data_IF_478723624609
#
_entry.id   IF_478723624609
#
_cell.length_a   1.000
_cell.length_b   1.000
_cell.length_c   1.000
_cell.angle_alpha   90.00
_cell.angle_beta   90.00
_cell.angle_gamma   90.00
#
_symmetry.space_group_name_H-M   'P 1'
#
loop_
_entity.id
_entity.type
_entity.pdbx_description
1 polymer ?
#
# COMPACT_ATOMS: atom_id res chain seq x y z
N UNK A 1 4.18 49.49 10.13
CA UNK A 1 5.69 48.25 10.12
C UNK A 1 4.93 46.91 9.47
N UNK A 2 5.56 46.76 8.20
CA UNK A 2 5.46 45.75 7.60
C UNK A 2 6.62 45.22 7.44
N UNK A 3 7.28 44.28 7.53
CA UNK A 3 6.70 42.65 7.10
C UNK A 3 8.08 41.67 7.67
N UNK A 4 7.80 40.29 7.97
CA UNK A 4 7.68 39.30 7.03
C UNK A 4 9.29 38.67 6.81
N UNK A 5 9.27 38.65 7.81
CA UNK A 5 10.82 37.61 7.72
C UNK A 5 10.22 35.98 7.70
N UNK A 6 10.34 35.27 6.63
CA UNK A 6 10.46 33.97 6.60
C UNK A 6 11.02 33.72 5.31
N UNK A 7 12.80 32.97 5.04
CA UNK A 7 13.06 32.61 4.32
C UNK A 7 12.91 31.35 3.20
N UNK A 8 12.58 31.66 2.27
CA UNK A 8 12.36 31.03 0.86
C UNK A 8 13.41 30.63 0.65
N UNK A 9 14.21 29.81 0.06
CA UNK A 9 15.12 29.02 -0.24
C UNK A 9 14.73 29.30 -2.07
N UNK A 10 14.99 29.95 -2.95
CA UNK A 10 14.88 30.05 -3.78
C UNK A 10 15.85 29.03 -5.09
N UNK A 11 15.38 28.04 -4.78
CA UNK A 11 16.58 27.04 -5.80
C UNK A 11 16.06 27.96 -7.34
N UNK A 12 17.23 29.30 -7.73
CA UNK A 12 17.07 29.84 -8.86
C UNK A 12 17.89 28.48 -10.02
N UNK A 13 16.96 27.30 -10.26
CA UNK A 13 17.67 26.77 -11.59
C UNK A 13 17.38 27.51 -12.96
N UNK A 14 17.69 27.84 -13.57
CA UNK A 14 18.13 28.72 -14.75
C UNK A 14 17.08 27.02 -15.94
N UNK A 15 15.60 27.64 -16.13
CA UNK A 15 15.28 26.65 -16.84
C UNK A 15 15.73 26.32 -18.17
N UNK A 16 16.62 27.10 -18.90
CA UNK A 16 17.58 26.95 -20.01
C UNK A 16 18.27 25.71 -19.83
N UNK A 17 19.04 26.11 -18.93
CA UNK A 17 20.59 25.15 -18.29
C UNK A 17 19.80 23.87 -18.07
N UNK A 18 18.46 23.33 -17.29
CA UNK A 18 17.78 22.52 -17.15
C UNK A 18 17.43 21.40 -18.38
N UNK A 19 17.15 21.85 -19.30
CA UNK A 19 16.76 21.84 -20.03
C UNK A 19 17.86 21.28 -21.08
N UNK A 20 18.53 22.50 -21.50
CA UNK A 20 19.70 21.84 -22.07
C UNK A 20 20.43 20.22 -20.69
N UNK A 21 20.63 20.50 -19.99
CA UNK A 21 21.16 19.54 -19.37
C UNK A 21 20.25 17.94 -19.29
N UNK A 22 19.01 17.95 -19.77
CA UNK A 22 17.97 17.30 -19.38
C UNK A 22 18.55 16.60 -21.51
N UNK A 23 18.62 17.10 -22.26
CA UNK A 23 18.69 17.09 -23.83
C UNK A 23 19.89 16.59 -23.96
N UNK A 24 20.83 16.91 -23.06
CA UNK A 24 21.97 16.37 -23.22
C UNK A 24 22.32 15.06 -22.31
N UNK A 25 21.52 14.77 -21.15
CA UNK A 25 21.26 13.54 -20.89
C UNK A 25 21.08 13.07 -21.84
N UNK A 26 19.88 12.81 -22.25
CA UNK A 26 18.40 12.13 -23.29
C UNK A 26 19.77 11.65 -24.56
N UNK A 27 20.37 12.79 -25.12
CA UNK A 27 21.48 12.33 -26.08
C UNK A 27 22.21 11.53 -25.86
N UNK A 28 22.71 11.61 -24.60
CA UNK A 28 23.86 10.43 -24.27
C UNK A 28 23.12 9.17 -23.96
N UNK A 29 22.26 9.29 -23.53
CA UNK A 29 21.14 7.36 -23.49
C UNK A 29 21.24 6.85 -24.45
N UNK A 30 21.01 7.47 -25.58
CA UNK A 30 20.85 7.80 -27.24
C UNK A 30 22.22 7.02 -27.92
N UNK A 31 23.11 7.65 -27.52
CA UNK A 31 24.37 7.21 -28.04
C UNK A 31 24.89 6.17 -27.59
N UNK A 32 25.17 6.04 -26.79
CA UNK A 32 25.68 4.87 -25.71
C UNK A 32 25.10 3.43 -25.80
N UNK A 33 23.85 3.34 -25.98
CA UNK A 33 22.74 2.16 -25.90
C UNK A 33 23.42 0.85 -26.66
N UNK A 34 24.21 0.17 -25.82
CA UNK A 34 24.31 -1.60 -26.60
C UNK A 34 23.26 -2.06 -27.12
N UNK A 35 22.90 -3.09 -28.01
CA UNK A 35 21.35 -3.75 -27.89
C UNK A 35 20.73 -4.15 -26.40
N UNK A 36 19.60 -3.32 -26.07
CA UNK A 36 19.48 -3.29 -24.60
C UNK A 36 19.01 -5.03 -24.30
N UNK A 37 20.44 -5.14 -23.51
CA UNK A 37 20.65 -6.79 -23.22
C UNK A 37 19.57 -6.60 -21.91
N UNK A 38 18.62 -6.10 -21.43
CA UNK A 38 17.86 -5.86 -20.41
C UNK A 38 16.43 -5.42 -20.45
N UNK A 39 15.58 -6.06 -20.50
CA UNK A 39 13.92 -5.98 -21.03
C UNK A 39 12.81 -5.38 -20.01
N UNK A 40 12.37 -4.99 -20.02
CA UNK A 40 11.46 -4.05 -18.76
C UNK A 40 10.26 -5.02 -19.45
N UNK A 41 9.36 -5.76 -18.40
CA UNK A 41 8.16 -5.97 -18.34
C UNK A 41 7.49 -5.11 -17.71
N UNK A 42 6.06 -5.14 -17.84
CA UNK A 42 5.39 -3.93 -16.76
C UNK A 42 3.81 -4.32 -17.32
N UNK A 43 3.15 -4.99 -16.16
CA UNK A 43 1.64 -4.71 -16.11
C UNK A 43 0.80 -4.24 -15.07
N UNK A 44 -0.41 -3.50 -15.66
CA UNK A 44 -0.90 -2.90 -14.67
C UNK A 44 -2.40 -2.73 -14.65
N UNK A 45 -3.46 -2.72 -14.14
CA UNK A 45 -4.70 -2.86 -13.47
C UNK A 45 -5.39 -2.51 -12.48
N UNK A 46 -6.27 -2.60 -12.03
CA UNK A 46 -7.40 -2.86 -11.00
C UNK A 46 -7.14 -4.01 -9.86
N UNK A 47 -6.93 -4.08 -9.12
CA UNK A 47 -7.70 -5.45 -7.99
C UNK A 47 -7.64 -4.95 -6.86
N UNK A 48 -9.12 -5.56 -5.92
CA UNK A 48 -9.55 -5.12 -5.20
C UNK A 48 -10.01 -3.85 -5.03
N UNK A 49 -10.62 -3.07 -6.50
CA UNK A 49 -10.95 -1.90 -6.50
C UNK A 49 -9.45 -0.90 -6.71
N UNK A 50 -8.43 -0.96 -6.67
CA UNK A 50 -7.21 -1.04 -6.16
C UNK A 50 -6.26 -0.71 -7.47
N UNK A 51 -5.91 0.74 -8.15
CA UNK A 51 -5.05 0.23 -9.11
C UNK A 51 -3.87 -0.29 -8.27
N UNK A 52 -2.83 -1.03 -9.88
CA UNK A 52 -1.96 -1.50 -9.59
C UNK A 52 -0.64 -1.21 -10.58
N UNK A 53 0.37 -1.17 -10.44
CA UNK A 53 1.48 -1.46 -11.70
C UNK A 53 3.17 -1.92 -11.15
N UNK A 54 2.86 -3.28 -11.62
CA UNK A 54 4.18 -3.58 -11.40
C UNK A 54 4.92 -3.99 -13.00
N UNK A 55 6.55 -3.51 -12.54
CA UNK A 55 7.70 -3.29 -13.81
C UNK A 55 8.78 -4.14 -12.50
N UNK A 56 9.27 -5.18 -13.68
CA UNK A 56 10.32 -5.86 -13.72
C UNK A 56 11.47 -5.71 -14.81
N UNK A 57 12.53 -6.11 -14.81
CA UNK A 57 13.72 -5.97 -15.92
C UNK A 57 14.38 -7.25 -15.83
N UNK A 58 14.66 -7.80 -16.61
CA UNK A 58 14.86 -8.95 -17.01
C UNK A 58 16.00 -8.90 -17.53
N UNK A 59 16.82 -10.27 -18.23
CA UNK A 59 17.80 -9.84 -19.21
C UNK A 59 16.99 -10.63 -20.17
N UNK A 60 17.03 -10.30 -21.81
CA UNK A 60 16.58 -10.95 -22.59
C UNK A 60 16.43 -12.38 -22.89
N UNK A 61 17.26 -13.27 -22.69
CA UNK A 61 17.46 -14.77 -22.39
C UNK A 61 16.27 -15.36 -21.26
N UNK A 62 16.35 -14.48 -20.02
CA UNK A 62 15.40 -14.90 -18.75
C UNK A 62 13.97 -13.74 -19.35
N UNK A 63 13.73 -13.29 -20.33
CA UNK A 63 12.64 -12.28 -19.95
C UNK A 63 11.07 -13.54 -19.60
N UNK A 64 10.83 -14.17 -21.05
CA UNK A 64 9.57 -14.91 -21.00
C UNK A 64 9.53 -15.57 -19.58
N UNK A 65 10.61 -15.83 -18.72
CA UNK A 65 10.57 -16.78 -17.43
C UNK A 65 10.09 -16.02 -16.03
N UNK A 66 10.74 -14.34 -16.39
CA UNK A 66 10.73 -13.34 -15.34
C UNK A 66 8.98 -13.10 -15.90
N UNK A 67 8.41 -12.63 -16.64
CA UNK A 67 7.11 -12.45 -17.19
C UNK A 67 6.57 -13.46 -16.38
N UNK A 68 6.48 -14.85 -16.50
CA UNK A 68 5.66 -15.98 -16.22
C UNK A 68 5.66 -15.64 -14.67
N UNK A 69 6.78 -15.95 -13.75
CA UNK A 69 6.81 -15.83 -12.46
C UNK A 69 6.40 -14.49 -11.98
N UNK A 70 6.60 -13.56 -12.61
CA UNK A 70 5.97 -12.02 -12.09
C UNK A 70 3.91 -12.35 -12.39
N UNK A 71 3.23 -12.79 -13.20
CA UNK A 71 2.05 -13.32 -13.31
C UNK A 71 1.42 -14.17 -12.32
N UNK A 72 2.22 -15.17 -11.88
CA UNK A 72 2.31 -15.92 -10.78
C UNK A 72 2.29 -15.48 -9.38
N UNK A 73 3.28 -14.62 -8.84
CA UNK A 73 3.24 -13.91 -7.73
C UNK A 73 1.88 -12.86 -7.31
N UNK A 74 1.86 -12.41 -8.49
CA UNK A 74 0.63 -11.45 -8.44
C UNK A 74 -0.63 -12.57 -8.30
N UNK A 75 -1.05 -13.56 -9.14
CA UNK A 75 -2.03 -14.19 -9.07
C UNK A 75 -2.08 -14.87 -7.44
N UNK A 76 -0.59 -15.13 -6.53
CA UNK A 76 -0.63 -15.82 -5.51
C UNK A 76 -0.96 -14.53 -4.43
N UNK A 77 -0.36 -13.47 -4.50
CA UNK A 77 -0.69 -12.33 -3.98
C UNK A 77 -2.04 -11.79 -3.27
N UNK A 78 -2.42 -11.85 -4.83
CA UNK A 78 -4.15 -11.46 -4.92
C UNK A 78 -5.24 -11.93 -4.22
N UNK A 79 -4.78 -13.70 -4.51
CA UNK A 79 -5.35 -14.84 -3.65
C UNK A 79 -5.02 -14.25 -2.00
N UNK A 80 -3.99 -14.30 -1.75
CA UNK A 80 -3.85 -13.33 -0.68
C UNK A 80 -4.52 -12.46 0.37
N UNK A 81 -4.56 -11.39 -0.74
CA UNK A 81 -5.27 -10.61 -0.09
C UNK A 81 -7.01 -10.30 0.21
N UNK A 82 -7.21 -11.12 -0.98
CA UNK A 82 -8.62 -11.58 -0.72
C UNK A 82 -9.24 -12.38 0.39
N UNK A 83 -8.43 -13.77 0.27
CA UNK A 83 -8.73 -14.74 0.94
C UNK A 83 -8.27 -14.50 2.17
N UNK A 84 -7.43 -13.75 2.56
CA UNK A 84 -6.82 -13.97 4.18
C UNK A 84 -6.75 -12.38 4.60
N UNK A 85 -6.97 -11.52 4.12
CA UNK A 85 -6.55 -9.73 4.70
C UNK A 85 -7.55 -9.07 4.40
N UNK A 86 -8.89 -9.54 3.44
CA UNK A 86 -10.04 -8.62 2.74
C UNK A 86 -10.94 -8.47 3.92
N UNK A 87 -11.39 -7.97 5.35
CA UNK A 87 -12.18 -7.42 5.71
C UNK A 87 -13.83 -7.85 5.34
N UNK A 88 -13.67 -7.18 4.12
CA UNK A 88 -14.63 -7.16 2.79
C UNK A 88 -15.13 -8.44 2.12
N UNK A 89 -14.15 -9.37 2.79
CA UNK A 89 -14.29 -10.89 1.74
C UNK A 89 -15.09 -11.39 3.13
N UNK A 90 -16.26 -12.22 3.12
CA UNK A 90 -17.12 -12.85 3.95
C UNK A 90 -16.15 -14.15 4.80
N UNK A 91 -15.30 -14.67 3.61
CA UNK A 91 -14.81 -15.60 3.29
C UNK A 91 -13.50 -15.65 3.99
N UNK A 92 -13.09 -14.59 4.06
CA UNK A 92 -11.39 -14.15 4.05
C UNK A 92 -11.35 -14.73 5.33
N UNK A 93 -9.98 -15.12 5.93
CA UNK A 93 -9.57 -15.43 7.17
C UNK A 93 -10.12 -14.49 8.15
N UNK A 94 -8.98 -13.26 8.17
CA UNK A 94 -9.64 -12.16 8.42
C UNK A 94 -11.07 -11.70 9.36
N UNK A 95 -12.16 -12.35 8.22
CA UNK A 95 -13.28 -12.30 8.40
C UNK A 95 -14.38 -13.32 9.24
N UNK A 96 -13.59 -14.29 8.78
CA UNK A 96 -13.76 -15.87 9.94
C UNK A 96 -13.90 -15.80 10.92
N UNK A 97 -12.17 -15.08 11.69
CA UNK A 97 -11.86 -15.04 12.85
C UNK A 97 -12.92 -14.00 13.89
N UNK A 98 -13.45 -13.06 13.05
CA UNK A 98 -14.07 -11.93 13.48
C UNK A 98 -15.79 -12.34 13.50
N UNK A 99 -15.96 -13.79 13.20
CA UNK A 99 -17.58 -14.19 13.12
C UNK A 99 -17.10 -15.27 14.34
N UNK A 100 -16.40 -15.81 15.09
CA UNK A 100 -15.88 -17.23 16.06
C UNK A 100 -16.45 -16.45 17.53
N UNK A 101 -17.10 -17.65 18.26
CA UNK A 101 -17.44 -17.65 19.13
C UNK A 101 -16.98 -16.89 20.31
N UNK A 102 -16.83 -15.98 21.13
CA UNK A 102 -15.91 -15.42 21.83
C UNK A 102 -15.07 -16.15 22.55
N UNK A 103 -13.62 -16.49 22.81
CA UNK A 103 -12.75 -17.24 23.19
C UNK A 103 -12.49 -18.40 22.81
N UNK A 104 -13.30 -18.63 21.77
CA UNK A 104 -12.04 -19.87 20.44
C UNK A 104 -11.46 -19.24 20.01
N UNK A 105 -10.37 -20.12 20.18
CA UNK A 105 -9.08 -20.28 19.35
C UNK A 105 -9.22 -20.47 18.11
N UNK A 106 -8.62 -19.46 17.19
CA UNK A 106 -8.07 -20.26 15.78
C UNK A 106 -6.38 -19.75 15.60
N UNK A 107 -6.16 -20.82 14.59
CA UNK A 107 -5.01 -20.94 14.90
C UNK A 107 -4.58 -20.35 12.86
N UNK A 108 -3.96 -19.07 13.69
CA UNK A 108 -3.47 -18.39 12.15
C UNK A 108 -2.86 -19.09 10.65
N UNK A 109 -2.93 -18.79 9.53
CA UNK A 109 -2.45 -18.96 8.82
C UNK A 109 -0.96 -18.14 8.73
N UNK A 110 0.51 -18.81 8.23
CA UNK A 110 1.45 -17.80 7.77
C UNK A 110 1.31 -16.56 7.90
N UNK A 111 0.57 -16.45 6.43
CA UNK A 111 0.45 -14.93 6.45
C UNK A 111 -0.38 -13.76 7.48
N UNK A 112 -1.03 -14.28 7.88
CA UNK A 112 -1.95 -13.63 8.73
C UNK A 112 -1.07 -13.14 10.41
N UNK A 113 -0.62 -14.51 10.83
CA UNK A 113 0.40 -14.48 11.84
C UNK A 113 1.59 -13.32 11.53
N UNK A 114 2.05 -13.43 10.34
CA UNK A 114 3.64 -12.20 9.80
C UNK A 114 2.16 -11.15 9.65
N UNK A 115 1.46 -10.82 9.27
CA UNK A 115 0.37 -9.12 9.37
C UNK A 115 -0.02 -8.92 10.46
N UNK A 116 -0.84 -9.82 11.40
CA UNK A 116 -1.06 -9.39 13.01
C UNK A 116 0.48 -9.19 14.22
N UNK A 117 1.76 -9.88 13.56
CA UNK A 117 2.81 -9.60 14.50
C UNK A 117 3.33 -8.08 13.85
N UNK A 118 3.31 -7.54 12.66
CA UNK A 118 3.53 -6.29 12.67
C UNK A 118 2.49 -5.06 13.51
N UNK A 119 0.96 -5.73 13.06
CA UNK A 119 0.43 -5.14 13.67
C UNK A 119 0.53 -4.46 15.22
N UNK A 120 0.87 -5.85 15.53
CA UNK A 120 1.34 -5.73 17.01
C UNK A 120 2.43 -4.86 17.37
N UNK A 121 3.82 -4.61 16.34
CA UNK A 121 5.11 -3.77 16.83
C UNK A 121 4.53 -2.54 16.41
N UNK A 122 3.86 -2.56 15.41
CA UNK A 122 3.34 -0.69 14.99
C UNK A 122 2.16 -0.57 15.88
N UNK A 123 1.20 -1.43 16.32
CA UNK A 123 0.46 -0.77 17.90
C UNK A 123 1.29 -0.17 19.61
N UNK A 124 2.53 -0.70 19.80
CA UNK A 124 3.33 -0.67 20.45
C UNK A 124 4.19 0.04 20.33
N UNK A 125 4.81 0.44 19.41
CA UNK A 125 5.66 1.62 18.80
C UNK A 125 5.35 2.99 18.76
N UNK A 126 3.70 2.96 17.90
CA UNK A 126 3.04 4.13 18.20
C UNK A 126 2.35 4.97 19.55
N UNK A 127 2.77 3.68 20.43
CA UNK A 127 1.68 3.85 21.76
C UNK A 127 0.35 3.73 21.38
N UNK A 128 -0.08 3.21 20.53
CA UNK A 128 -1.53 2.91 20.40
C UNK A 128 -2.25 3.73 19.32
N UNK A 129 -2.00 4.56 18.85
CA UNK A 129 -2.24 5.82 17.50
C UNK A 129 -2.26 4.65 16.53
N UNK A 130 -1.91 3.91 16.04
CA UNK A 130 -1.84 2.63 15.23
C UNK A 130 -3.03 1.72 15.95
N UNK A 131 -4.14 1.37 15.35
CA UNK A 131 -4.83 0.37 16.22
C UNK A 131 -5.36 -0.37 14.83
N UNK A 132 -5.40 -1.84 14.83
CA UNK A 132 -5.70 -2.47 13.73
C UNK A 132 -7.22 -3.10 14.11
N UNK A 133 -7.68 -2.82 15.66
CA UNK A 133 -9.07 -3.53 16.03
C UNK A 133 -10.12 -2.63 15.96
N UNK A 134 -10.52 -1.87 14.90
CA UNK A 134 -10.88 -0.15 14.53
C UNK A 134 -12.24 -0.32 13.66
N UNK A 135 -12.38 -2.21 13.97
CA UNK A 135 -13.43 -2.39 12.47
C UNK A 135 -14.45 -1.80 12.53
N UNK A 136 -14.81 -1.94 14.06
CA UNK A 136 -16.70 -1.66 14.40
C UNK A 136 -16.85 0.24 14.37
N UNK A 137 -15.52 0.82 14.71
CA UNK A 137 -15.18 2.34 14.12
C UNK A 137 -15.73 2.81 12.70
N UNK A 138 -15.02 2.16 11.75
CA UNK A 138 -14.81 2.39 10.49
C UNK A 138 -16.04 1.80 10.01
N UNK A 139 -16.81 0.79 10.04
CA UNK A 139 -17.90 0.31 9.61
C UNK A 139 -19.17 1.64 10.29
N UNK A 140 -19.21 2.27 11.36
CA UNK A 140 -19.89 3.12 11.85
C UNK A 140 -19.80 4.58 11.09
N UNK A 141 -18.49 4.32 10.56
CA UNK A 141 -18.19 5.60 9.94
C UNK A 141 -18.65 5.52 8.50
N UNK A 142 -18.71 5.01 7.96
CA UNK A 142 -18.71 4.24 6.75
C UNK A 142 -20.32 4.14 6.39
N UNK A 143 -21.22 3.56 7.24
CA UNK A 143 -22.47 3.34 7.17
C UNK A 143 -23.37 4.97 7.39
N UNK A 144 -22.57 6.16 7.88
CA UNK A 144 -23.04 7.57 8.28
C UNK A 144 -22.56 8.23 7.16
N UNK A 145 -21.48 8.02 6.37
CA UNK A 145 -21.21 8.53 5.14
C UNK A 145 -22.42 7.87 4.21
N UNK A 146 -22.71 6.79 3.99
CA UNK A 146 -23.80 6.82 2.89
C UNK A 146 -25.45 7.05 3.56
N UNK A 147 -25.01 7.92 4.40
CA UNK A 147 -26.38 8.61 5.30
C UNK A 147 -26.09 10.02 5.01
N UNK A 148 -25.08 10.16 4.34
CA UNK A 148 -24.77 11.91 4.32
C UNK A 148 -25.02 12.38 5.96
N UNK A 149 -24.33 11.49 6.98
CA UNK A 149 -24.39 12.06 8.40
C UNK A 149 -23.12 11.67 9.26
N UNK A 150 -23.03 11.88 10.16
CA UNK A 150 -21.81 12.00 11.50
C UNK A 150 -22.22 10.90 12.08
N UNK A 151 -21.41 10.85 12.62
CA UNK A 151 -21.43 9.59 14.17
C UNK A 151 -21.58 10.65 14.83
N UNK A 152 -22.43 10.77 16.16
CA UNK A 152 -22.69 11.22 17.54
C UNK A 152 -21.14 11.16 18.63
N UNK A 153 -20.72 11.90 18.75
CA UNK A 153 -19.90 11.96 19.96
C UNK A 153 -19.65 10.72 21.30
N UNK A 154 -20.84 10.95 21.08
CA UNK A 154 -21.06 9.85 22.45
C UNK A 154 -21.34 8.00 22.32
N UNK A 155 -21.60 7.71 20.80
CA UNK A 155 -21.16 6.62 19.84
C UNK A 155 -19.83 6.37 19.72
N UNK A 156 -19.37 7.60 19.73
CA UNK A 156 -17.76 7.41 19.12
C UNK A 156 -16.96 6.94 20.29
N UNK A 157 -17.29 7.59 21.46
CA UNK A 157 -16.94 7.37 22.88
C UNK A 157 -17.07 6.17 23.46
N UNK A 158 -18.10 5.82 22.95
CA UNK A 158 -18.55 3.84 23.57
C UNK A 158 -17.69 3.29 22.89
N UNK A 159 -17.35 3.19 21.02
CA UNK A 159 -16.56 2.24 20.23
C UNK A 159 -14.83 2.17 20.68
N UNK A 160 -14.38 3.33 21.11
CA UNK A 160 -13.47 3.55 21.32
C UNK A 160 -12.76 2.84 22.73
N UNK A 161 -13.97 2.95 23.74
CA UNK A 161 -13.40 2.14 25.22
C UNK A 161 -13.75 1.03 25.00
N UNK A 162 -14.30 0.20 23.82
CA UNK A 162 -14.30 -1.44 23.69
C UNK A 162 -13.36 -1.44 22.65
N UNK A 163 -13.46 -1.32 21.69
CA UNK A 163 -12.68 -1.21 19.88
C UNK A 163 -11.07 -0.93 20.33
N UNK A 164 -10.14 -1.87 20.74
CA UNK A 164 -8.97 -1.58 21.24
C UNK A 164 -8.01 -2.76 20.95
N UNK A 165 -6.65 -2.45 20.81
CA UNK A 165 -6.22 -4.36 20.14
C UNK A 165 -6.65 -5.13 21.25
N UNK A 166 -5.69 -4.49 22.40
CA UNK A 166 -5.59 -5.21 23.75
C UNK A 166 -6.85 -6.02 24.57
N UNK A 167 -8.09 -5.17 24.35
CA UNK A 167 -9.20 -5.48 24.73
C UNK A 167 -10.05 -6.25 23.46
N UNK A 168 -9.75 -6.28 22.58
CA UNK A 168 -11.05 -7.02 21.70
C UNK A 168 -10.06 -8.50 21.38
N UNK A 169 -8.81 -8.63 21.53
CA UNK A 169 -8.35 -9.55 20.94
C UNK A 169 -6.94 -10.34 22.19
N UNK A 170 -7.07 -12.00 22.09
CA UNK A 170 -6.32 -12.61 22.98
C UNK A 170 -5.30 -13.26 21.79
N UNK A 171 -4.00 -13.01 21.38
CA UNK A 171 -2.77 -13.42 20.36
C UNK A 171 -2.11 -14.20 21.72
N UNK A 172 -1.70 -15.23 20.99
CA UNK A 172 -0.07 -15.77 20.85
C UNK A 172 0.54 -16.54 19.87
N UNK A 173 1.54 -15.32 20.13
CA UNK A 173 2.44 -15.02 18.53
C UNK A 173 3.07 -16.43 18.57
N UNK A 174 3.60 -17.00 19.62
CA UNK A 174 4.10 -18.68 20.17
C UNK A 174 3.27 -19.45 19.36
N UNK A 175 2.58 -19.67 19.77
CA UNK A 175 1.34 -20.78 19.80
C UNK A 175 0.95 -20.53 17.88
N UNK A 176 0.80 -19.37 17.70
CA UNK A 176 0.32 -18.44 16.08
C UNK A 176 -1.41 -18.76 15.95
N UNK A 177 -1.56 -18.72 17.64
CA UNK A 177 -3.38 -18.73 18.07
C UNK A 177 -3.89 -16.92 18.31
N UNK A 178 -4.98 -16.67 17.89
CA UNK A 178 -6.09 -15.89 17.86
C UNK A 178 -7.07 -15.84 18.32
N UNK A 179 -7.40 -15.27 19.26
CA UNK A 179 -9.50 -15.65 19.89
C UNK A 179 -9.88 -13.79 20.29
N UNK A 180 -10.94 -13.74 19.80
CA UNK A 180 -12.16 -12.87 19.99
C UNK A 180 -12.22 -12.75 21.64
N UNK A 181 -12.27 -11.19 22.26
CA UNK A 181 -12.75 -11.34 23.62
C UNK A 181 -14.23 -10.68 23.95
N UNK A 182 -15.12 -10.63 22.76
CA UNK A 182 -16.04 -9.90 23.11
C UNK A 182 -16.58 -10.26 21.08
N UNK A 183 -18.14 -9.98 21.25
CA UNK A 183 -18.67 -10.13 20.22
C UNK A 183 -18.43 -9.28 19.06
N UNK A 184 -18.27 -7.51 19.43
CA UNK A 184 -17.71 -6.76 18.50
C UNK A 184 -16.22 -6.75 17.71
N UNK A 185 -15.66 -7.42 18.22
CA UNK A 185 -14.05 -7.57 18.07
C UNK A 185 -13.66 -8.01 16.43
N UNK A 186 -13.43 -6.72 15.95
CA UNK A 186 -12.74 -6.53 14.40
C UNK A 186 -12.22 -6.28 13.98
N UNK A 187 -11.10 -6.60 13.21
CA UNK A 187 -9.86 -5.95 12.59
C UNK A 187 -10.66 -5.17 11.31
N UNK A 188 -9.65 -3.69 11.78
CA UNK A 188 -9.53 -3.24 9.81
C UNK A 188 -7.96 -3.42 9.60
N UNK A 189 -7.85 -4.27 8.62
CA UNK A 189 -5.98 -4.12 8.21
C UNK A 189 -5.71 -3.10 6.85
N UNK A 190 -6.73 -1.98 6.96
CA UNK A 190 -6.42 -1.29 5.94
C UNK A 190 -5.22 -0.65 5.76
N UNK A 191 -4.47 -0.09 7.13
CA UNK A 191 -3.18 0.30 7.14
C UNK A 191 -1.65 -0.92 6.94
N UNK A 192 -2.10 -1.68 6.69
CA UNK A 192 -1.32 -2.57 6.91
C UNK A 192 -0.77 -3.60 5.61
N UNK A 193 -2.24 -4.26 5.52
CA UNK A 193 -2.46 -4.92 4.18
C UNK A 193 -1.83 -4.95 2.80
N UNK A 194 -2.37 -4.00 2.67
CA UNK A 194 -1.43 -3.56 0.83
C UNK A 194 -0.06 -3.45 0.74
N UNK A 195 0.23 -2.78 2.16
CA UNK A 195 1.69 -2.66 2.13
C UNK A 195 2.75 -4.11 2.32
N UNK A 196 1.77 -4.69 3.04
CA UNK A 196 2.29 -6.24 3.72
C UNK A 196 2.29 -7.31 1.88
N UNK A 197 1.42 -7.14 0.97
CA UNK A 197 0.81 -7.44 -0.48
C UNK A 197 2.21 -6.97 -1.29
N UNK A 198 2.75 -5.67 -1.14
CA UNK A 198 4.01 -4.99 -1.75
C UNK A 198 4.89 -5.89 -1.41
N UNK A 199 5.03 -5.91 -0.28
CA UNK A 199 6.38 -6.65 0.50
C UNK A 199 6.40 -7.84 -0.26
N UNK A 200 5.24 -8.64 -0.23
CA UNK A 200 5.10 -10.20 -0.29
C UNK A 200 5.92 -10.15 -2.15
N UNK A 201 5.42 -9.56 -2.91
CA UNK A 201 5.41 -9.51 -4.47
C UNK A 201 6.97 -8.93 -4.54
N UNK A 202 7.71 -7.91 -4.03
CA UNK A 202 9.34 -7.93 -4.13
C UNK A 202 9.70 -9.14 -3.61
N UNK A 203 9.25 -9.76 -2.49
CA UNK A 203 10.27 -10.81 -1.71
C UNK A 203 10.37 -11.47 -2.80
N UNK A 204 9.18 -12.48 -3.47
CA UNK A 204 8.70 -13.03 -4.15
C UNK A 204 9.38 -13.41 -5.06
N UNK A 205 9.53 -12.58 -5.46
CA UNK A 205 10.20 -11.85 -7.46
C UNK A 205 12.06 -11.62 -7.37
N UNK A 206 12.16 -11.34 -6.07
CA UNK A 206 13.35 -11.47 -5.72
C UNK A 206 14.06 -12.96 -4.83
N UNK A 207 13.72 -13.50 -4.57
CA UNK A 207 13.98 -15.01 -4.26
C UNK A 207 13.73 -15.77 -5.57
N UNK A 208 13.20 -15.62 -7.20
CA UNK A 208 13.38 -15.89 -7.75
C UNK A 208 14.34 -15.44 -8.70
N UNK A 209 15.37 -14.75 -8.36
CA UNK A 209 16.45 -14.07 -9.04
C UNK A 209 15.85 -12.95 -9.93
N UNK A 210 14.79 -12.41 -9.51
CA UNK A 210 14.26 -11.08 -10.12
C UNK A 210 14.45 -10.15 -9.59
N UNK A 211 15.81 -9.10 -9.36
CA UNK A 211 16.10 -8.40 -8.44
C UNK A 211 15.44 -6.77 -8.72
N UNK A 212 15.58 -6.62 -10.14
CA UNK A 212 15.07 -5.80 -10.84
C UNK A 212 13.47 -5.01 -10.84
N UNK A 213 13.11 -4.76 -9.26
CA UNK A 213 11.86 -4.90 -9.58
C UNK A 213 10.99 -3.32 -9.16
N UNK A 214 9.76 -3.05 -9.41
CA UNK A 214 9.14 -2.11 -8.80
C UNK A 214 7.84 -2.12 -8.91
N UNK A 215 7.10 -2.22 -7.66
CA UNK A 215 5.52 -2.51 -7.61
C UNK A 215 4.62 -1.49 -7.06
N UNK A 216 3.45 -0.98 -7.18
CA UNK A 216 3.06 -0.28 -6.55
C UNK A 216 1.27 -0.47 -6.56
N UNK A 217 0.42 -0.54 -5.64
CA UNK A 217 -0.54 -1.04 -5.47
C UNK A 217 -1.41 0.50 -4.39
N UNK A 218 -1.90 1.04 -5.23
CA UNK A 218 -2.95 2.19 -4.58
C UNK A 218 -2.22 3.23 -3.89
N UNK A 219 -0.80 3.37 -4.16
CA UNK A 219 -0.06 4.28 -3.32
C UNK A 219 1.32 3.70 -2.48
N UNK A 220 0.48 2.48 -2.38
CA UNK A 220 1.41 1.96 -1.41
C UNK A 220 2.46 0.89 -2.40
N UNK A 221 4.16 1.32 -2.06
CA UNK A 221 4.91 0.86 -3.41
C UNK A 221 6.24 0.28 -2.46
N UNK A 222 7.08 -0.44 -3.32
CA UNK A 222 8.22 -1.15 -3.11
C UNK A 222 9.35 -1.17 -4.12
N UNK A 223 10.07 -1.17 -4.43
CA UNK A 223 11.39 -1.25 -5.39
C UNK A 223 12.71 -1.88 -4.79
N UNK A 224 13.04 -2.69 -5.60
CA UNK A 224 14.46 -3.14 -5.75
C UNK A 224 15.58 -3.20 -6.69
N UNK A 225 16.53 -3.01 -6.71
CA UNK A 225 17.49 -2.92 -7.69
C UNK A 225 17.33 -1.30 -8.69
N UNK A 226 17.35 -1.84 -10.49
CA UNK A 226 17.10 -0.61 -11.46
C UNK A 226 16.65 -0.49 -11.70
N UNK A 227 16.23 0.17 -12.78
CA UNK A 227 15.42 0.24 -13.95
C UNK A 227 15.70 -0.30 -15.16
N UNK A 228 15.07 -0.43 -16.17
CA UNK A 228 15.79 -0.78 -17.50
C UNK A 228 17.28 0.15 -17.96
N UNK A 229 17.38 1.60 -17.67
CA UNK A 229 18.73 1.99 -17.77
C UNK A 229 19.25 2.00 -16.71
N UNK A 230 19.14 0.87 -16.08
CA UNK A 230 20.39 0.92 -14.60
C UNK A 230 20.80 1.94 -13.89
N UNK A 231 19.60 3.09 -13.50
CA UNK A 231 19.51 3.77 -12.66
C UNK A 231 18.65 3.08 -11.49
N UNK A 232 18.17 4.02 -10.43
CA UNK A 232 17.43 3.90 -9.14
C UNK A 232 16.18 4.18 -9.85
N UNK A 233 15.31 3.42 -9.11
CA UNK A 233 14.01 3.40 -9.51
C UNK A 233 13.26 5.10 -8.93
N UNK A 234 12.56 5.60 -9.53
CA UNK A 234 12.26 7.25 -9.28
C UNK A 234 10.93 7.02 -8.71
N UNK A 235 10.79 7.11 -7.54
CA UNK A 235 9.26 7.12 -6.49
C UNK A 235 8.70 8.90 -6.35
N UNK A 236 7.66 8.82 -6.62
CA UNK A 236 6.97 10.92 -6.67
C UNK A 236 6.32 10.38 -5.66
N UNK A 237 6.56 11.26 -4.80
CA UNK A 237 6.14 11.83 -3.64
C UNK A 237 4.51 13.49 -3.85
N UNK A 238 3.67 12.91 -3.58
CA UNK A 238 2.49 13.86 -4.01
C UNK A 238 1.91 15.06 -3.20
N UNK A 239 2.35 16.33 -3.05
CA UNK A 239 2.38 17.43 -2.26
C UNK A 239 0.74 17.33 -1.86
N UNK A 240 0.00 16.44 -0.49
CA UNK A 240 -0.98 16.97 0.06
C UNK A 240 -1.79 18.19 -0.70
N UNK A 241 -3.04 18.22 -0.84
CA UNK A 241 -4.09 19.20 -1.28
C UNK A 241 -3.75 20.55 0.35
N UNK A 242 -3.79 21.60 0.17
CA UNK A 242 -4.22 22.55 1.40
C UNK A 242 -5.26 22.37 1.87
N UNK A 243 -5.78 22.28 3.15
CA UNK A 243 -7.26 22.31 3.91
C UNK A 243 -8.21 23.32 3.16
N UNK A 244 -8.06 24.42 2.78
CA UNK A 244 -8.89 25.29 1.45
C UNK A 244 -9.31 24.57 0.30
N UNK A 245 -8.14 23.72 -0.34
CA UNK A 245 -8.97 23.01 -1.33
C UNK A 245 -9.74 21.25 -0.86
N UNK A 246 -9.69 21.02 0.80
CA UNK A 246 -10.13 19.63 0.54
C UNK A 246 -11.66 20.47 1.39
N UNK A 247 -11.55 22.03 2.08
CA UNK A 247 -13.06 22.52 2.56
C UNK A 247 -13.96 22.87 0.87
N UNK A 248 -13.11 23.26 -0.23
CA UNK A 248 -13.62 23.79 -1.58
C UNK A 248 -13.38 22.37 -2.42
N UNK A 249 -13.38 21.34 -2.66
CA UNK A 249 -13.65 20.34 -3.62
C UNK A 249 -13.45 20.78 -4.70
N UNK A 250 -12.17 20.88 -5.79
CA UNK A 250 -12.54 21.28 -7.25
C UNK A 250 -14.40 20.49 -7.97
N UNK A 251 -15.12 21.13 -8.59
CA UNK A 251 -16.07 20.38 -9.36
C UNK A 251 -15.83 19.17 -10.11
N UNK A 252 -14.70 19.25 -10.41
CA UNK A 252 -13.75 17.84 -11.30
C UNK A 252 -12.82 17.11 -10.10
N UNK A 253 -13.06 15.79 -9.97
CA UNK A 253 -12.38 15.15 -9.42
C UNK A 253 -10.84 15.13 -9.67
N UNK A 254 -10.28 15.04 -8.72
CA UNK A 254 -8.37 15.29 -9.07
C UNK A 254 -8.07 13.73 -9.76
N UNK A 255 -8.70 14.01 -11.42
CA UNK A 255 -8.26 13.03 -12.09
C UNK A 255 -6.31 12.99 -12.08
N UNK A 256 -6.15 11.95 -11.10
CA UNK A 256 -4.16 12.46 -11.63
C UNK A 256 -4.23 11.54 -12.83
N UNK A 257 -3.57 12.21 -13.92
CA UNK A 257 -3.29 11.41 -15.32
C UNK A 257 -1.98 10.53 -14.82
N UNK A 258 -3.15 9.06 -15.03
CA UNK A 258 -2.51 8.00 -15.35
C UNK A 258 -1.41 8.24 -16.65
N UNK A 259 0.05 7.99 -16.59
CA UNK A 259 0.93 8.45 -17.77
C UNK A 259 0.47 7.83 -18.76
N UNK A 260 -0.32 8.60 -19.74
CA UNK A 260 -0.91 7.97 -21.34
C UNK A 260 0.72 7.54 -21.74
N UNK A 261 0.83 6.15 -22.02
CA UNK A 261 1.51 5.70 -23.36
C UNK A 261 1.02 7.18 -24.18
N UNK A 262 1.67 7.55 -24.71
CA UNK A 262 1.74 8.48 -25.78
C UNK A 262 2.09 7.01 -27.11
N UNK A 263 0.74 6.60 -27.65
CA UNK A 263 1.03 6.23 -28.83
C UNK A 263 2.15 6.97 -29.95
#
# INVERSE_FOLDING_TARGET
MADGRSSASVVAVDPEKAARERDEAARALLRDSPLQTHLQYMTNGLELTVPFTLKVVAEAVAFSRAKEVADEVLRSAWHLADTVLNNLNPNSEISMIGRLPVGQKHTMSATLKSVITCCQHVFNSSRGVFDPATGPIIEALRAKVAEKASVSDEQMEKLFRVCNFPSSFSIDLEMGTIARKHEDARFDLGGVSKGYIVDYVVERLNAAGIVDVYFEWGGDCRASGTNARRTPWMVGIIRPPSMEQLRNPPKRPFIYPCPATKR
#
